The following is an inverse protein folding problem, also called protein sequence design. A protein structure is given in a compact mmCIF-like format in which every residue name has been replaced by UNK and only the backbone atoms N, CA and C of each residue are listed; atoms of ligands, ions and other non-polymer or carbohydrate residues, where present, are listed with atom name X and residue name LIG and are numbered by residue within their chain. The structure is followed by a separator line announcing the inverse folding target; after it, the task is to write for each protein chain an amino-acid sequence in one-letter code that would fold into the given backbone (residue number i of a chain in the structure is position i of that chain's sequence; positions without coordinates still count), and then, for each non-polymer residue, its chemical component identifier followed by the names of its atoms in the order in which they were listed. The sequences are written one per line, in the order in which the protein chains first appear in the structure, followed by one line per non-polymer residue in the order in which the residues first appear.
data_IF_039483353050
#
_entry.id   IF_039483353050
#
_cell.length_a   1.000
_cell.length_b   1.000
_cell.length_c   1.000
_cell.angle_alpha   90.00
_cell.angle_beta   90.00
_cell.angle_gamma   90.00
#
_symmetry.space_group_name_H-M   'P 1'
#
loop_
_entity.id
_entity.type
_entity.pdbx_description
1 polymer ?
#
# COMPACT_ATOMS: atom_id res chain seq x y z
N UNK A 1 -18.73 -12.04 0.12
CA UNK A 1 -17.25 -11.43 0.41
C UNK A 1 -17.54 -10.71 2.03
N UNK A 2 -17.02 -10.43 2.77
CA UNK A 2 -17.08 -10.17 4.31
C UNK A 2 -16.43 -8.77 4.46
N UNK A 3 -16.06 -7.60 4.72
CA UNK A 3 -14.81 -6.67 5.41
C UNK A 3 -14.68 -6.68 6.69
N UNK A 4 -13.81 -6.21 7.01
CA UNK A 4 -13.03 -6.15 8.53
C UNK A 4 -12.26 -4.75 8.30
N UNK A 5 -12.72 -4.36 9.64
CA UNK A 5 -11.39 -3.34 9.89
C UNK A 5 -10.18 -3.45 10.37
N UNK A 6 -9.18 -3.33 9.98
CA UNK A 6 -7.63 -3.65 10.49
C UNK A 6 -7.42 -2.33 10.57
N UNK A 7 -6.06 -2.51 11.39
CA UNK A 7 -4.68 -1.31 11.58
C UNK A 7 -4.09 -0.76 10.14
N UNK A 8 -4.63 0.23 10.25
CA UNK A 8 -3.93 0.99 8.86
C UNK A 8 -2.59 0.54 8.43
N UNK A 9 -1.93 0.42 7.45
CA UNK A 9 -0.73 -0.23 6.78
C UNK A 9 -0.53 -1.59 7.05
N UNK A 10 -1.16 -2.24 8.00
CA UNK A 10 -0.78 -3.43 8.22
C UNK A 10 -1.46 -4.60 7.25
N UNK A 11 -2.58 -4.28 6.16
CA UNK A 11 -3.56 -4.48 5.66
C UNK A 11 -2.66 -5.70 4.78
N UNK A 12 -1.57 -5.45 3.79
CA UNK A 12 -0.88 -6.57 3.02
C UNK A 12 -0.16 -7.89 4.25
N UNK A 13 0.29 -7.06 5.25
CA UNK A 13 0.94 -8.04 6.04
C UNK A 13 -0.27 -8.79 6.31
N UNK A 14 -1.55 -8.50 6.64
CA UNK A 14 -2.58 -9.37 7.02
C UNK A 14 -3.19 -10.43 6.49
N UNK A 15 -3.25 -9.98 5.03
CA UNK A 15 -3.52 -11.42 3.74
C UNK A 15 -2.37 -11.76 3.78
N UNK A 16 -0.89 -11.49 3.38
CA UNK A 16 0.05 -12.85 3.70
C UNK A 16 -0.35 -13.75 4.92
N UNK A 17 -0.25 -13.20 6.30
CA UNK A 17 -0.39 -14.13 7.22
C UNK A 17 -1.89 -14.90 7.21
N UNK A 18 -2.74 -14.71 6.46
CA UNK A 18 -3.67 -15.37 6.76
C UNK A 18 -3.37 -16.56 5.03
N UNK A 19 -2.72 -16.27 4.41
CA UNK A 19 -2.44 -17.46 3.36
C UNK A 19 -1.50 -17.92 3.73
N UNK A 20 -0.20 -17.99 4.74
CA UNK A 20 0.26 -18.83 5.59
C UNK A 20 -0.17 -19.76 6.54
N UNK A 21 -1.46 -18.97 7.24
CA UNK A 21 -2.21 -19.83 8.07
C UNK A 21 -3.12 -20.89 7.37
N UNK A 22 -3.21 -20.57 6.12
CA UNK A 22 -4.31 -21.33 5.01
C UNK A 22 -3.55 -22.70 4.57
N UNK A 23 -2.29 -22.17 4.13
CA UNK A 23 -1.49 -23.42 3.81
C UNK A 23 -1.33 -24.24 5.05
N UNK A 24 -0.45 -24.09 6.11
CA UNK A 24 -0.13 -24.49 7.32
C UNK A 24 -1.37 -25.18 8.08
N UNK A 25 -2.91 -24.60 8.24
CA UNK A 25 -4.28 -25.39 8.53
C UNK A 25 -4.78 -26.40 7.19
N UNK A 26 -4.28 -26.57 5.85
CA UNK A 26 -4.36 -27.33 5.27
C UNK A 26 -3.51 -28.52 5.58
N UNK A 27 -2.11 -28.24 5.82
CA UNK A 27 -1.15 -29.18 6.15
C UNK A 27 -1.05 -30.33 7.33
N UNK A 28 -1.83 -29.40 8.33
CA UNK A 28 -2.49 -30.26 9.90
C UNK A 28 -3.91 -31.08 9.42
N UNK A 29 -4.34 -30.84 8.73
CA UNK A 29 -5.66 -31.68 8.28
C UNK A 29 -6.89 -31.12 9.13
N UNK A 30 -6.66 -29.81 9.14
CA UNK A 30 -8.21 -28.78 9.63
C UNK A 30 -7.98 -27.27 8.24
N UNK A 31 -8.34 -27.71 7.31
CA UNK A 31 -8.59 -26.64 6.49
C UNK A 31 -9.20 -25.76 6.90
N UNK A 32 -9.08 -24.19 5.97
CA UNK A 32 -10.19 -22.79 6.57
C UNK A 32 -10.62 -22.79 5.36
N UNK A 33 -12.43 -22.51 5.41
CA UNK A 33 -13.23 -22.50 4.67
C UNK A 33 -13.03 -20.93 4.25
N UNK A 34 -12.53 -20.71 3.85
CA UNK A 34 -11.99 -19.35 3.58
C UNK A 34 -11.69 -19.57 1.69
N UNK A 35 -12.05 -18.80 0.58
CA UNK A 35 -11.90 -19.28 -0.98
C UNK A 35 -10.73 -18.02 -0.91
N UNK A 36 -10.79 -16.64 -0.74
CA UNK A 36 -9.83 -15.55 -0.73
C UNK A 36 -9.84 -14.46 0.02
N UNK A 37 -8.48 -13.84 0.33
CA UNK A 37 -8.41 -12.85 1.23
C UNK A 37 -7.93 -11.25 0.00
N UNK A 38 -8.37 -10.21 0.42
CA UNK A 38 -7.81 -8.74 -0.59
C UNK A 38 -7.87 -7.46 0.79
N UNK A 39 -6.48 -7.43 0.59
CA UNK A 39 -6.29 -5.60 0.46
C UNK A 39 -6.52 -5.18 -0.56
N UNK A 40 -7.61 -4.01 -0.76
CA UNK A 40 -7.92 -3.72 -1.52
C UNK A 40 -6.95 -1.88 -1.70
N UNK A 41 -7.20 -1.16 -2.59
CA UNK A 41 -7.21 0.10 -2.14
C UNK A 41 -7.77 1.05 -0.59
N UNK A 42 -8.37 0.42 -0.20
CA UNK A 42 -8.77 0.91 1.27
C UNK A 42 -7.95 1.01 2.30
N UNK A 43 -7.84 1.65 2.29
CA UNK A 43 -6.98 1.57 3.95
C UNK A 43 -7.79 1.37 5.04
N UNK A 44 -7.65 0.40 6.18
CA UNK A 44 -7.69 -0.21 7.25
C UNK A 44 -8.95 -1.19 7.40
N UNK A 45 -8.64 -1.53 5.73
CA UNK A 45 -9.85 -3.01 5.64
C UNK A 45 -9.18 -4.00 4.69
N UNK A 46 -9.72 -4.84 5.23
CA UNK A 46 -9.23 -6.64 4.66
C UNK A 46 -10.76 -7.05 4.18
N UNK A 47 -10.51 -7.69 3.04
CA UNK A 47 -11.89 -8.43 2.60
C UNK A 47 -11.87 -9.93 2.59
N UNK A 48 -12.63 -10.86 3.05
CA UNK A 48 -12.62 -12.06 3.33
C UNK A 48 -13.68 -12.85 2.47
N UNK A 49 -13.29 -13.57 1.33
CA UNK A 49 -14.26 -14.34 0.58
C UNK A 49 -14.72 -15.89 1.27
N UNK A 50 -15.77 -16.07 2.15
CA UNK A 50 -15.92 -17.34 2.58
C UNK A 50 -17.85 -17.49 2.21
N UNK A 51 -18.32 -18.51 2.20
CA UNK A 51 -19.36 -18.82 1.72
C UNK A 51 -20.63 -18.65 2.97
N UNK A 52 -19.92 -18.64 4.21
CA UNK A 52 -20.80 -18.61 5.51
C UNK A 52 -19.95 -17.55 6.48
N UNK A 53 -20.46 -16.91 7.15
CA UNK A 53 -20.36 -15.71 7.69
C UNK A 53 -19.32 -16.94 8.77
N UNK A 54 -19.60 -17.53 9.52
CA UNK A 54 -18.32 -18.20 10.71
C UNK A 54 -17.56 -18.40 10.01
N UNK A 55 -17.30 -19.01 8.76
CA UNK A 55 -15.89 -19.25 8.04
C UNK A 55 -15.18 -17.69 7.95
N UNK A 56 -15.85 -16.68 7.75
CA UNK A 56 -15.12 -15.54 7.46
C UNK A 56 -14.55 -14.96 9.07
N UNK A 57 -15.24 -15.58 9.52
CA UNK A 57 -14.94 -14.80 11.52
C UNK A 57 -13.81 -15.68 11.45
N UNK A 58 -13.71 -16.64 11.66
CA UNK A 58 -12.93 -18.08 12.62
C UNK A 58 -11.99 -18.00 11.81
N UNK A 59 -11.82 -18.07 10.58
CA UNK A 59 -10.63 -17.98 9.75
C UNK A 59 -9.28 -16.38 10.47
N UNK A 60 -10.13 -15.58 11.17
CA UNK A 60 -9.17 -14.45 11.65
C UNK A 60 -8.88 -15.02 12.77
N UNK A 61 -9.19 -15.74 13.74
CA UNK A 61 -8.99 -16.31 15.08
C UNK A 61 -7.38 -16.38 15.20
N UNK A 62 -6.76 -15.53 16.23
CA UNK A 62 -5.29 -15.67 16.52
C UNK A 62 -4.50 -14.62 15.74
N UNK A 63 -5.20 -13.89 14.79
CA UNK A 63 -4.36 -12.86 14.37
C UNK A 63 -4.95 -11.44 15.02
N UNK A 64 -3.80 -11.05 15.22
CA UNK A 64 -3.72 -9.33 15.86
C UNK A 64 -4.24 -8.31 14.60
N UNK A 65 -4.50 -7.10 14.90
CA UNK A 65 -4.82 -6.38 14.17
C UNK A 65 -5.82 -5.88 13.23
N UNK A 66 -6.98 -7.19 13.61
CA UNK A 66 -8.28 -6.80 13.09
C UNK A 66 -9.37 -7.08 14.22
N UNK A 67 -10.47 -6.52 13.60
CA UNK A 67 -11.55 -5.44 14.71
C UNK A 67 -12.58 -7.09 14.31
N UNK A 68 -12.34 -8.42 14.48
CA UNK A 68 -13.54 -9.22 14.25
C UNK A 68 -14.86 -8.91 14.31
N UNK A 69 -15.06 -8.07 15.54
CA UNK A 69 -16.83 -7.89 16.11
C UNK A 69 -16.99 -6.88 14.69
N UNK A 70 -16.57 -5.94 14.11
CA UNK A 70 -16.89 -4.68 13.15
C UNK A 70 -17.09 -5.60 11.90
N UNK A 71 -17.12 -6.65 11.36
CA UNK A 71 -17.39 -7.48 10.06
C UNK A 71 -18.84 -6.93 9.70
N UNK A 72 -18.76 -6.72 8.31
CA UNK A 72 -19.92 -6.77 7.89
C UNK A 72 -20.02 -7.23 6.26
N UNK A 73 -21.14 -7.72 5.96
CA UNK A 73 -21.54 -8.09 4.77
C UNK A 73 -20.94 -6.80 3.22
N UNK A 74 -20.35 -7.15 2.36
CA UNK A 74 -20.54 -6.66 1.40
C UNK A 74 -21.51 -6.58 0.52
N UNK A 75 -21.82 -5.92 0.15
CA UNK A 75 -23.05 -5.62 -0.78
C UNK A 75 -22.43 -6.45 -2.47
N UNK A 76 -23.80 -7.13 -2.85
CA UNK A 76 -23.24 -7.51 -4.03
C UNK A 76 -23.01 -7.04 -5.22
N UNK A 77 -23.33 -5.52 -5.59
CA UNK A 77 -23.28 -5.00 -6.13
C UNK A 77 -22.04 -3.71 -6.13
N UNK A 78 -21.46 -3.92 -4.67
CA UNK A 78 -19.92 -3.54 -4.65
C UNK A 78 -18.77 -4.39 -4.52
N UNK A 79 -19.34 -5.62 -5.24
CA UNK A 79 -18.27 -6.57 -5.00
C UNK A 79 -16.91 -6.71 -6.14
N UNK A 80 -16.91 -6.12 -6.95
CA UNK A 80 -16.49 -5.45 -8.34
C UNK A 80 -15.49 -3.79 -8.07
N UNK A 81 -15.89 -3.17 -7.40
CA UNK A 81 -15.98 -1.80 -7.44
C UNK A 81 -14.33 -2.27 -6.28
N UNK A 82 -14.31 -3.30 -5.44
CA UNK A 82 -13.11 -3.69 -4.27
C UNK A 82 -11.95 -4.32 -4.99
N UNK A 83 -12.43 -4.82 -6.22
CA UNK A 83 -10.88 -5.35 -6.94
C UNK A 83 -10.35 -4.35 -8.11
N UNK A 84 -10.80 -3.00 -8.23
CA UNK A 84 -10.79 -2.14 -8.91
C UNK A 84 -9.54 -1.45 -8.63
N UNK A 85 -8.71 -1.95 -9.79
CA UNK A 85 -7.40 -1.13 -9.62
C UNK A 85 -7.53 0.31 -10.06
N UNK A 86 -7.17 1.05 -9.66
CA UNK A 86 -7.08 2.66 -9.94
C UNK A 86 -5.75 2.80 -10.29
N UNK A 87 -5.86 2.49 -11.39
CA UNK A 87 -3.97 2.79 -12.46
C UNK A 87 -4.03 4.18 -12.60
N UNK A 88 -3.89 4.74 -11.92
CA UNK A 88 -2.95 5.89 -11.41
C UNK A 88 -1.49 5.77 -12.25
N UNK A 89 -1.91 5.41 -13.67
CA UNK A 89 -0.65 5.56 -14.50
C UNK A 89 -0.47 7.31 -14.96
N UNK A 90 -0.34 8.16 -13.76
CA UNK A 90 0.20 9.60 -14.47
C UNK A 90 1.59 8.82 -15.56
N UNK A 91 1.81 8.50 -16.60
CA UNK A 91 2.64 8.43 -17.44
C UNK A 91 3.69 9.65 -16.98
N UNK A 92 5.14 8.83 -16.30
CA UNK A 92 6.13 9.92 -16.44
C UNK A 92 6.12 10.04 -17.82
N UNK A 93 6.66 10.87 -18.21
CA UNK A 93 6.57 11.19 -19.87
C UNK A 93 8.06 13.03 -19.32
N UNK A 94 8.63 12.78 -20.44
CA UNK A 94 9.73 13.97 -20.01
C UNK A 94 8.66 15.08 -20.38
N UNK A 95 9.25 16.57 -19.98
CA UNK A 95 9.25 17.80 -19.63
C UNK A 95 7.75 17.94 -18.80
N UNK A 96 7.28 16.82 -18.13
CA UNK A 96 6.35 17.14 -16.95
C UNK A 96 7.60 17.96 -15.67
N UNK A 97 6.29 18.72 -15.32
CA UNK A 97 6.42 18.99 -13.86
C UNK A 97 6.27 18.13 -12.41
N UNK A 98 7.52 17.58 -11.95
CA UNK A 98 7.17 16.56 -10.30
C UNK A 98 7.50 17.63 -9.34
N UNK A 99 7.46 16.90 -8.01
CA UNK A 99 7.94 17.58 -6.68
C UNK A 99 8.82 16.58 -5.92
N UNK A 100 10.03 17.04 -5.50
CA UNK A 100 10.71 16.12 -4.28
C UNK A 100 9.95 15.31 -3.17
N UNK A 101 9.90 14.36 -3.05
CA UNK A 101 9.26 13.45 -2.25
C UNK A 101 9.88 13.18 -0.43
N UNK A 102 11.35 13.10 -1.22
CA UNK A 102 12.50 12.29 0.07
C UNK A 102 12.68 13.56 0.91
N UNK A 103 12.81 13.62 2.58
CA UNK A 103 13.29 14.29 3.15
C UNK A 103 14.83 15.22 2.58
N UNK A 104 14.55 16.04 3.13
CA UNK A 104 16.13 17.49 3.44
C UNK A 104 15.54 18.48 2.29
N UNK A 105 16.77 19.31 1.98
CA UNK A 105 16.40 20.90 1.32
C UNK A 105 15.89 21.34 0.64
N UNK A 106 15.69 19.83 -0.20
CA UNK A 106 14.85 19.88 -1.26
C UNK A 106 13.49 19.56 -1.23
N UNK A 107 13.35 19.15 -0.31
CA UNK A 107 11.99 18.71 0.11
C UNK A 107 10.63 19.09 -0.34
N UNK A 108 9.54 19.11 -1.25
CA UNK A 108 8.80 19.78 -1.46
C UNK A 108 8.90 20.38 -2.56
N UNK A 109 10.41 20.99 -3.55
CA UNK A 109 10.68 21.63 -4.34
C UNK A 109 9.58 21.20 -5.70
N UNK A 110 9.82 22.30 -6.60
CA UNK A 110 9.47 21.93 -7.96
C UNK A 110 10.46 21.50 -8.76
N UNK A 111 10.64 20.64 -9.51
CA UNK A 111 11.29 20.18 -10.13
C UNK A 111 10.77 19.95 -11.53
N UNK A 112 11.22 20.06 -13.13
CA UNK A 112 10.68 19.90 -14.83
C UNK A 112 11.66 18.44 -14.94
N UNK A 113 11.04 17.16 -15.11
CA UNK A 113 11.57 15.95 -15.52
C UNK A 113 12.25 16.10 -16.72
N UNK A 114 13.34 16.05 -16.80
CA UNK A 114 14.17 16.33 -18.47
C UNK A 114 13.76 14.96 -18.99
N UNK A 115 14.75 13.77 -18.54
CA UNK A 115 14.39 12.62 -19.20
C UNK A 115 14.44 11.39 -17.99
N UNK A 116 13.65 10.09 -18.86
CA UNK A 116 13.67 8.93 -17.61
C UNK A 116 14.48 8.25 -18.22
N UNK A 117 15.16 7.50 -16.52
CA UNK A 117 16.36 7.01 -17.16
C UNK A 117 15.57 4.99 -16.43
N UNK A 118 16.23 4.45 -16.49
CA UNK A 118 15.46 2.36 -16.27
C UNK A 118 14.77 2.19 -15.83
N UNK A 119 13.58 2.54 -17.34
CA UNK A 119 11.97 2.12 -17.75
C UNK A 119 11.22 2.97 -16.45
N UNK A 120 11.75 4.18 -15.81
CA UNK A 120 10.52 4.44 -14.92
C UNK A 120 11.40 4.58 -13.55
N UNK A 121 12.42 3.85 -13.21
CA UNK A 121 12.53 3.91 -11.80
C UNK A 121 13.50 4.96 -11.77
N UNK A 122 13.87 5.61 -12.73
CA UNK A 122 15.15 7.10 -11.98
C UNK A 122 14.38 7.96 -13.10
N UNK A 123 14.86 9.41 -13.13
CA UNK A 123 15.35 10.29 -13.41
C UNK A 123 15.66 11.70 -13.39
N UNK A 124 16.31 12.44 -14.42
CA UNK A 124 17.17 13.24 -14.01
C UNK A 124 16.19 14.75 -14.40
N UNK A 125 15.89 15.42 -13.32
CA UNK A 125 15.28 16.13 -13.06
C UNK A 125 16.50 17.74 -13.10
N UNK A 126 15.78 18.70 -14.30
CA UNK A 126 16.28 20.42 -13.63
C UNK A 126 15.42 20.98 -12.08
N UNK A 127 16.16 21.46 -11.29
CA UNK A 127 15.36 22.63 -10.05
C UNK A 127 16.55 23.54 -10.04
N UNK A 128 15.97 24.44 -9.13
CA UNK A 128 16.94 25.51 -8.52
C UNK A 128 17.92 24.73 -7.60
N UNK A 129 19.20 25.28 -7.69
CA UNK A 129 20.05 25.00 -6.54
C UNK A 129 19.91 25.55 -5.26
N UNK A 130 20.13 25.18 -3.79
CA UNK A 130 19.91 26.30 -3.08
C UNK A 130 21.37 25.72 -2.03
N UNK A 131 22.61 26.80 -2.67
CA UNK A 131 23.85 25.90 -2.03
C UNK A 131 24.57 27.24 -1.50
N UNK A 132 24.96 26.67 -0.22
CA UNK A 132 25.21 27.28 0.93
C UNK A 132 26.94 27.54 0.47
N UNK A 133 27.29 28.94 0.11
CA UNK A 133 28.69 29.26 -1.24
C UNK A 133 29.87 28.80 0.10
N UNK A 134 29.33 29.65 1.65
CA UNK A 134 30.06 29.16 2.90
C UNK A 134 30.55 27.54 3.06
N UNK A 135 29.55 26.96 2.99
CA UNK A 135 30.25 25.53 2.83
C UNK A 135 30.75 24.89 1.72
N UNK A 136 30.40 25.44 0.58
CA UNK A 136 31.12 25.11 -0.72
C UNK A 136 32.74 25.43 -0.88
N UNK A 137 32.97 26.37 -0.23
CA UNK A 137 34.11 27.29 0.08
C UNK A 137 35.19 26.39 1.48
N UNK A 138 34.30 25.31 2.52
CA UNK A 138 35.32 24.64 3.27
C UNK A 138 34.96 25.53 4.62
N UNK A 139 33.64 26.65 4.67
CA UNK A 139 33.57 27.44 5.76
C UNK A 139 32.96 26.49 6.62
N UNK A 140 32.34 26.92 7.95
CA UNK A 140 31.38 26.34 8.77
C UNK A 140 29.95 26.39 8.37
N UNK A 141 29.22 25.85 8.36
CA UNK A 141 27.04 25.84 8.18
C UNK A 141 26.85 26.93 8.89
N UNK A 142 26.61 28.05 9.04
CA UNK A 142 25.92 29.17 9.41
C UNK A 142 24.37 29.14 10.32
N UNK A 143 24.55 28.58 11.70
CA UNK A 143 23.56 28.15 12.27
C UNK A 143 22.26 28.85 12.50
#
# INVERSE_FOLDING_TARGET
MWVFKCKPGREQHLVVALMNKFVEFARLGGPLMVKSVVASNSKGFIYVEAERKPHARDCLNGLRDVQQWLMKLVPIHEMTSILDVQTRRKLLVASIWARMKRAGLYKGDLCNVIEILDNGACGVVKSIPRLDLVVLSGGEELK
#
